data_IF_984474486706
#
_entry.id   IF_984474486706
#
_cell.length_a   1.000
_cell.length_b   1.000
_cell.length_c   1.000
_cell.angle_alpha   90.00
_cell.angle_beta   90.00
_cell.angle_gamma   90.00
#
_symmetry.space_group_name_H-M   'P 1'
#
loop_
_entity.id
_entity.type
_entity.pdbx_description
1 polymer ?
#
# COMPACT_ATOMS: atom_id res chain seq x y z
N UNK A 1 8.42 12.78 -2.84
CA UNK A 1 8.40 11.42 -3.41
C UNK A 1 9.64 10.98 -4.31
N UNK A 2 9.66 11.69 -5.21
CA UNK A 2 11.53 11.68 -6.47
C UNK A 2 12.32 12.01 -5.18
N UNK A 3 12.74 12.43 -4.00
CA UNK A 3 13.44 12.59 -3.76
C UNK A 3 14.11 11.18 -2.98
N UNK A 4 12.76 10.83 -2.05
CA UNK A 4 13.28 9.35 -1.60
C UNK A 4 13.48 8.46 -2.51
N UNK A 5 12.85 8.28 -3.87
CA UNK A 5 12.99 7.44 -4.91
C UNK A 5 14.81 7.99 -5.86
N UNK A 6 15.47 8.76 -5.23
CA UNK A 6 16.96 8.99 -5.82
C UNK A 6 17.93 8.47 -4.83
N UNK A 7 17.11 9.13 -3.02
CA UNK A 7 17.92 8.54 -2.19
C UNK A 7 18.09 6.88 -2.21
N UNK A 8 16.93 6.42 -2.29
CA UNK A 8 16.82 4.65 -2.46
C UNK A 8 17.54 4.46 -4.02
N UNK A 9 17.67 4.67 -4.88
CA UNK A 9 18.44 4.66 -5.86
C UNK A 9 17.34 3.37 -6.99
N UNK A 10 16.17 3.83 -6.76
CA UNK A 10 14.81 3.12 -7.29
C UNK A 10 13.88 3.95 -8.33
N UNK A 11 13.65 4.00 -9.41
CA UNK A 11 13.07 4.72 -10.62
C UNK A 11 11.56 4.03 -10.51
N UNK A 12 10.54 5.16 -10.32
CA UNK A 12 9.05 5.48 -9.69
C UNK A 12 8.99 4.92 -11.47
N UNK A 13 7.54 4.12 -11.91
CA UNK A 13 6.84 3.72 -13.05
C UNK A 13 5.47 3.67 -12.58
N UNK A 14 5.25 5.07 -13.14
CA UNK A 14 3.44 5.03 -12.66
C UNK A 14 2.45 4.38 -13.69
N UNK A 15 1.45 4.12 -13.34
CA UNK A 15 0.40 3.41 -14.00
C UNK A 15 -0.20 4.15 -14.78
N UNK A 16 -0.65 3.80 -16.33
CA UNK A 16 -1.46 5.15 -16.82
C UNK A 16 -2.98 4.90 -16.47
N UNK A 17 -3.59 5.66 -16.38
CA UNK A 17 -4.93 6.15 -16.10
C UNK A 17 -5.51 5.31 -16.71
N UNK A 18 -7.24 4.73 -16.40
CA UNK A 18 -7.87 3.82 -17.37
C UNK A 18 -7.10 2.49 -17.87
N UNK A 19 -6.09 2.03 -17.72
CA UNK A 19 -5.57 0.60 -17.72
C UNK A 19 -5.12 -0.09 -16.60
N UNK A 20 -6.46 -0.99 -16.22
CA UNK A 20 -6.18 -1.91 -15.31
C UNK A 20 -5.19 -2.82 -15.12
N UNK A 21 -4.41 -3.08 -16.49
CA UNK A 21 -3.78 -4.35 -16.82
C UNK A 21 -1.90 -3.76 -16.26
N UNK A 22 -1.91 -2.51 -15.15
CA UNK A 22 -0.59 -2.42 -15.04
C UNK A 22 -0.46 -3.06 -13.30
N UNK A 23 -1.77 -3.31 -12.61
CA UNK A 23 -2.19 -3.74 -11.35
C UNK A 23 -1.94 -5.70 -10.82
N UNK A 24 -2.14 -6.13 -12.19
CA UNK A 24 -2.09 -7.46 -11.78
C UNK A 24 -1.02 -8.08 -10.79
N UNK A 25 0.13 -7.96 -10.83
CA UNK A 25 1.02 -8.37 -9.40
C UNK A 25 0.25 -7.99 -7.90
N UNK A 26 0.12 -6.89 -8.22
CA UNK A 26 -0.32 -6.57 -6.62
C UNK A 26 -1.80 -7.06 -6.26
N UNK A 27 -2.96 -6.77 -7.90
CA UNK A 27 -4.10 -7.49 -7.69
C UNK A 27 -3.98 -8.90 -6.89
N UNK A 28 -3.28 -9.74 -7.96
CA UNK A 28 -3.02 -11.51 -7.53
C UNK A 28 -2.44 -11.55 -6.60
N UNK A 29 -1.67 -10.49 -5.86
CA UNK A 29 -1.35 -10.74 -4.34
C UNK A 29 -2.25 -10.33 -3.36
N UNK A 30 -2.90 -9.55 -3.60
CA UNK A 30 -4.07 -9.28 -2.73
C UNK A 30 -5.33 -10.36 -2.87
N UNK A 31 -5.70 -11.04 -3.63
CA UNK A 31 -6.10 -11.63 -3.59
C UNK A 31 -5.32 -13.48 -3.34
N UNK A 32 -4.50 -13.68 -3.39
CA UNK A 32 -3.63 -14.72 -2.30
C UNK A 32 -4.15 -14.38 -0.84
N UNK A 33 -3.07 -13.15 -0.66
CA UNK A 33 -3.40 -12.65 0.91
C UNK A 33 -5.12 -12.93 1.79
N UNK A 34 -5.90 -12.42 0.52
CA UNK A 34 -7.44 -12.70 0.83
C UNK A 34 -7.86 -13.79 1.63
N UNK A 35 -7.75 -15.09 0.32
CA UNK A 35 -8.02 -16.23 0.58
C UNK A 35 -6.71 -16.80 1.50
N UNK A 36 -5.55 -17.01 1.19
CA UNK A 36 -4.93 -17.97 2.31
C UNK A 36 -4.57 -17.59 3.47
N UNK A 37 -4.69 -15.85 3.89
CA UNK A 37 -4.42 -15.34 5.06
C UNK A 37 -5.78 -15.32 5.62
N UNK A 38 -6.38 -14.10 4.99
CA UNK A 38 -7.88 -12.96 5.85
C UNK A 38 -8.51 -13.58 6.10
N UNK A 39 -9.39 -14.53 5.06
CA UNK A 39 -10.30 -15.53 5.00
C UNK A 39 -9.91 -16.90 6.27
N UNK A 40 -9.32 -17.37 5.93
CA UNK A 40 -8.81 -18.94 7.16
C UNK A 40 -8.86 -18.12 8.69
N UNK A 41 -8.08 -17.17 8.67
CA UNK A 41 -7.95 -16.53 10.21
C UNK A 41 -9.32 -16.14 10.82
N UNK A 42 -10.10 -15.33 9.93
CA UNK A 42 -11.62 -14.60 9.82
C UNK A 42 -12.83 -15.86 10.47
N UNK A 43 -12.15 -16.80 9.68
CA UNK A 43 -13.15 -18.29 9.87
C UNK A 43 -12.82 -18.54 11.35
N UNK A 44 -11.96 -19.30 11.53
CA UNK A 44 -10.77 -19.27 12.49
C UNK A 44 -11.28 -19.00 14.13
N UNK A 45 -11.43 -17.45 13.89
CA UNK A 45 -11.62 -16.83 15.24
C UNK A 45 -12.98 -16.60 15.46
N UNK A 46 -14.18 -16.61 14.44
CA UNK A 46 -15.32 -16.27 14.51
C UNK A 46 -15.66 -18.01 15.07
N UNK A 47 -15.57 -19.06 14.82
CA UNK A 47 -15.73 -20.02 15.14
C UNK A 47 -15.23 -20.38 16.71
N UNK A 48 -14.36 -19.48 17.33
CA UNK A 48 -14.12 -19.49 19.00
C UNK A 48 -14.24 -17.87 19.27
N UNK A 49 -16.01 -17.38 18.84
CA UNK A 49 -16.41 -16.38 19.01
C UNK A 49 -15.79 -15.31 19.20
N UNK A 50 -14.94 -14.99 18.78
CA UNK A 50 -13.50 -13.96 18.54
C UNK A 50 -14.04 -13.10 17.48
N UNK A 51 -13.46 -12.15 17.42
CA UNK A 51 -13.69 -11.03 16.17
C UNK A 51 -12.09 -10.73 15.73
N UNK A 52 -11.55 -10.59 14.43
CA UNK A 52 -10.53 -10.50 13.99
C UNK A 52 -10.08 -8.80 14.37
N UNK A 53 -9.14 -8.15 14.60
CA UNK A 53 -8.94 -6.98 15.23
C UNK A 53 -7.88 -7.04 13.90
N UNK A 54 -7.23 -5.83 14.43
CA UNK A 54 -5.97 -5.14 13.85
C UNK A 54 -4.62 -6.08 14.44
N UNK A 55 -4.61 -5.96 15.72
CA UNK A 55 -3.34 -6.47 16.61
C UNK A 55 -3.17 -7.75 16.05
N UNK A 56 -4.02 -8.58 16.37
CA UNK A 56 -3.97 -9.90 16.03
C UNK A 56 -3.66 -10.40 14.75
N UNK A 57 -4.16 -9.60 13.49
CA UNK A 57 -3.50 -9.70 12.44
C UNK A 57 -2.15 -9.59 12.06
N UNK A 58 -2.04 -8.29 12.81
CA UNK A 58 -0.23 -7.84 12.86
C UNK A 58 0.22 -8.87 13.26
N UNK A 59 -0.01 -9.88 14.34
CA UNK A 59 0.83 -11.04 14.99
C UNK A 59 0.76 -12.03 13.81
N UNK A 60 -0.49 -12.19 13.45
CA UNK A 60 -0.95 -13.78 12.69
C UNK A 60 -0.03 -13.84 11.43
N UNK A 61 0.22 -12.58 10.80
CA UNK A 61 0.81 -12.98 9.61
C UNK A 61 1.91 -12.74 9.82
N UNK A 62 2.76 -12.20 10.61
CA UNK A 62 4.35 -12.31 10.42
C UNK A 62 4.57 -14.60 10.81
N UNK A 63 3.61 -15.34 11.14
CA UNK A 63 3.31 -16.52 11.50
C UNK A 63 3.79 -16.78 10.09
N UNK A 64 2.44 -16.80 9.36
CA UNK A 64 1.95 -17.17 8.19
C UNK A 64 3.15 -16.51 7.05
N UNK A 65 3.57 -15.55 7.13
CA UNK A 65 4.61 -14.90 6.47
C UNK A 65 6.22 -16.28 6.06
N UNK A 66 6.13 -16.51 7.70
CA UNK A 66 7.11 -17.29 8.25
C UNK A 66 7.31 -18.86 7.27
N UNK A 67 5.85 -19.33 7.96
CA UNK A 67 5.42 -20.84 7.84
C UNK A 67 5.08 -20.91 6.28
N UNK A 68 4.04 -20.36 5.72
CA UNK A 68 2.87 -20.39 4.60
C UNK A 68 3.75 -19.83 2.99
N UNK A 69 3.74 -18.36 3.48
CA UNK A 69 4.21 -17.61 2.26
C UNK A 69 5.52 -17.69 1.61
N UNK A 70 6.23 -17.30 2.82
CA UNK A 70 7.69 -17.72 2.25
C UNK A 70 7.99 -18.63 1.77
N UNK A 71 7.22 -19.93 2.06
CA UNK A 71 7.80 -21.71 1.93
C UNK A 71 7.32 -22.27 0.64
N UNK A 72 6.14 -21.59 0.38
CA UNK A 72 5.55 -21.82 -0.58
C UNK A 72 6.36 -21.91 -1.95
N UNK A 73 6.18 -23.34 -2.74
CA UNK A 73 6.49 -23.22 -4.12
C UNK A 73 5.63 -22.15 -4.94
N UNK A 74 5.66 -20.77 -5.39
CA UNK A 74 5.97 -19.53 -6.47
C UNK A 74 4.80 -20.49 -7.33
N UNK A 75 4.12 -19.99 -8.18
CA UNK A 75 3.67 -20.27 -8.95
C UNK A 75 4.16 -20.04 -10.20
N UNK A 76 4.83 -18.81 -10.43
CA UNK A 76 5.64 -18.06 -11.37
C UNK A 76 7.34 -18.48 -11.57
N UNK A 77 7.66 -18.72 -10.09
CA UNK A 77 9.05 -18.44 -10.74
C UNK A 77 9.54 -19.72 -10.51
N UNK A 78 8.72 -20.95 -9.94
CA UNK A 78 8.85 -22.07 -8.95
C UNK A 78 9.79 -22.58 -8.47
N UNK A 79 10.16 -21.65 -7.84
CA UNK A 79 10.97 -22.03 -6.53
C UNK A 79 10.40 -21.19 -5.29
N UNK A 80 11.14 -21.81 -4.62
CA UNK A 80 10.54 -21.35 -3.07
C UNK A 80 11.36 -19.81 -2.38
N UNK A 81 10.25 -19.36 -2.88
CA UNK A 81 10.31 -17.28 -1.98
C UNK A 81 11.47 -16.99 -1.42
N UNK A 82 11.53 -17.63 -0.17
CA UNK A 82 12.61 -17.36 0.74
C UNK A 82 14.31 -18.06 0.19
N UNK A 83 14.55 -19.19 -0.10
CA UNK A 83 15.60 -19.79 -0.26
C UNK A 83 16.09 -18.75 -1.99
N UNK A 84 15.00 -18.37 -2.68
CA UNK A 84 15.29 -17.39 -3.96
C UNK A 84 16.27 -16.47 -3.46
N UNK A 85 15.56 -15.59 -2.50
CA UNK A 85 16.36 -14.11 -1.73
C UNK A 85 17.60 -14.56 -1.23
N UNK A 86 17.43 -15.50 -0.51
CA UNK A 86 18.35 -15.81 0.08
C UNK A 86 19.92 -16.01 -1.37
N UNK A 87 19.62 -16.43 -2.22
CA UNK A 87 20.36 -16.59 -3.63
C UNK A 87 20.99 -14.99 -4.42
N UNK A 88 19.85 -14.33 -4.24
CA UNK A 88 19.86 -12.92 -4.66
C UNK A 88 20.01 -12.00 -3.69
N UNK A 89 19.94 -12.15 -2.57
CA UNK A 89 20.52 -10.99 -1.82
C UNK A 89 22.04 -10.33 -2.04
N UNK A 90 23.01 -11.21 -2.36
CA UNK A 90 23.86 -10.67 -2.72
C UNK A 90 24.28 -9.82 -4.22
N UNK A 91 23.77 -9.79 -4.58
CA UNK A 91 23.10 -9.32 -5.93
C UNK A 91 22.62 -7.90 -5.45
N UNK A 92 21.64 -7.39 -4.72
CA UNK A 92 20.85 -6.90 -4.27
C UNK A 92 21.39 -5.12 -3.39
N UNK A 93 20.92 -4.55 -4.44
CA UNK A 93 21.58 -3.04 -3.88
C UNK A 93 21.38 -2.68 -2.21
N UNK A 94 22.52 -2.40 -0.92
CA UNK A 94 22.16 -2.59 0.60
C UNK A 94 21.22 -1.87 0.53
N UNK A 95 20.48 -1.13 2.03
CA UNK A 95 19.17 -0.50 1.73
C UNK A 95 20.02 0.57 2.64
N UNK A 96 19.92 1.52 1.96
CA UNK A 96 20.47 3.18 2.16
C UNK A 96 20.50 3.26 3.55
N UNK A 97 21.25 4.75 3.98
CA UNK A 97 21.08 5.39 5.43
C UNK A 97 19.56 5.76 5.49
N UNK A 98 19.12 6.12 6.79
CA UNK A 98 17.89 6.12 7.19
C UNK A 98 16.93 7.86 6.37
N UNK A 99 16.31 7.58 5.47
CA UNK A 99 15.91 8.46 4.66
C UNK A 99 15.60 9.82 5.46
N UNK A 100 15.82 11.22 5.88
CA UNK A 100 15.95 12.44 6.71
C UNK A 100 14.69 13.52 5.36
N UNK A 101 14.67 13.25 4.19
CA UNK A 101 14.12 14.05 3.41
C UNK A 101 14.62 15.60 3.47
N UNK A 102 14.83 15.58 1.67
CA UNK A 102 15.33 17.10 1.61
C UNK A 102 14.06 18.21 1.77
N UNK A 103 13.87 18.66 3.30
CA UNK A 103 13.13 19.62 3.27
C UNK A 103 13.16 21.09 3.28
N UNK A 104 14.25 21.13 2.29
CA UNK A 104 14.51 22.70 1.88
C UNK A 104 12.97 22.95 0.47
N UNK A 105 12.95 22.18 0.28
CA UNK A 105 11.37 22.09 -0.73
C UNK A 105 10.30 22.47 -0.31
N UNK A 106 10.51 21.92 0.61
CA UNK A 106 8.95 22.18 1.31
C UNK A 106 8.77 24.09 2.24
N UNK A 107 10.00 24.31 2.68
CA UNK A 107 10.25 25.41 3.94
C UNK A 107 10.52 26.71 2.57
N UNK A 108 10.81 26.25 1.34
CA UNK A 108 10.84 27.96 0.34
C UNK A 108 8.98 27.99 -0.33
N UNK A 109 8.17 27.40 0.21
CA UNK A 109 7.06 26.96 -0.36
C UNK A 109 6.06 28.47 0.20
N UNK A 110 6.28 29.85 0.19
CA UNK A 110 5.71 30.76 0.43
C UNK A 110 4.14 29.85 0.53
N UNK A 111 3.51 29.97 1.28
CA UNK A 111 1.80 29.74 0.30
C UNK A 111 1.53 30.52 -0.60
N UNK A 112 1.43 30.05 -2.05
CA UNK A 112 1.41 30.81 -3.36
C UNK A 112 0.11 31.87 -3.05
N UNK A 113 0.38 33.02 -3.01
CA UNK A 113 -1.21 33.51 -2.86
C UNK A 113 -2.09 33.47 -3.63
N UNK A 114 -2.46 32.47 -3.87
CA UNK A 114 -3.87 31.48 -4.92
C UNK A 114 -4.72 32.51 -5.00
N UNK A 115 -4.78 33.38 -5.60
CA UNK A 115 -5.67 34.49 -6.27
C UNK A 115 -6.25 33.99 -7.04
N UNK A 116 -7.53 33.37 -6.47
CA UNK A 116 -8.46 32.70 -7.62
C UNK A 116 -8.96 33.76 -8.93
N UNK A 117 -8.53 32.72 -9.91
CA UNK A 117 -8.85 33.65 -11.44
C UNK A 117 -10.52 34.00 -11.32
N UNK A 118 -10.63 35.05 -11.77
CA UNK A 118 -12.26 35.90 -11.71
C UNK A 118 -13.03 35.31 -12.13
N UNK A 119 -12.95 34.00 -13.32
CA UNK A 119 -13.72 32.99 -13.69
C UNK A 119 -13.59 31.59 -12.72
N UNK A 120 -12.97 31.88 -11.72
CA UNK A 120 -13.22 30.60 -11.28
C UNK A 120 -14.83 30.23 -10.43
N UNK A 121 -15.69 28.87 -10.83
CA UNK A 121 -16.88 29.28 -10.50
C UNK A 121 -16.92 29.10 -8.77
N UNK A 122 -17.77 30.24 -7.78
CA UNK A 122 -18.12 30.34 -6.97
C UNK A 122 -18.23 29.39 -6.14
N UNK A 123 -18.81 27.80 -6.88
CA UNK A 123 -19.27 26.67 -6.40
C UNK A 123 -17.54 25.87 -6.48
N UNK A 124 -17.49 25.33 -5.24
CA UNK A 124 -16.41 24.42 -5.16
C UNK A 124 -17.21 23.28 -5.63
N UNK A 125 -16.22 22.35 -6.21
CA UNK A 125 -16.18 21.19 -7.15
C UNK A 125 -16.81 20.37 -5.62
N UNK A 126 -16.18 20.26 -4.37
CA UNK A 126 -16.34 19.32 -3.62
C UNK A 126 -17.46 19.92 -2.29
N UNK A 127 -18.60 19.59 -2.06
CA UNK A 127 -19.37 19.34 -1.09
C UNK A 127 -19.02 19.81 0.14
N UNK A 128 -19.40 20.44 1.30
CA UNK A 128 -18.85 20.30 2.30
C UNK A 128 -19.37 19.11 3.29
N UNK A 129 -18.45 18.51 4.42
CA UNK A 129 -18.48 17.16 4.70
C UNK A 129 -19.52 16.89 5.27
N UNK A 130 -20.64 17.71 5.89
CA UNK A 130 -21.92 18.13 6.53
C UNK A 130 -22.93 17.35 5.80
N UNK A 131 -22.70 17.61 3.76
CA UNK A 131 -23.58 16.59 3.10
C UNK A 131 -23.55 15.28 3.28
N UNK A 132 -22.72 14.84 3.39
CA UNK A 132 -22.47 13.30 3.69
C UNK A 132 -23.17 13.14 5.09
N UNK A 133 -22.82 13.76 5.86
CA UNK A 133 -23.18 13.09 7.29
C UNK A 133 -24.75 12.89 7.39
N UNK A 134 -25.24 13.96 6.36
CA UNK A 134 -26.93 13.85 6.08
C UNK A 134 -27.38 12.74 5.38
N UNK A 135 -26.51 12.45 4.26
CA UNK A 135 -27.06 11.55 3.42
C UNK A 135 -26.96 9.84 4.57
N UNK A 136 -25.70 10.06 5.20
CA UNK A 136 -25.34 8.58 6.19
C UNK A 136 -26.47 8.80 7.30
N UNK A 137 -26.96 9.62 7.71
CA UNK A 137 -27.93 9.29 8.69
C UNK A 137 -29.51 9.69 7.73
N UNK A 138 -29.92 9.90 6.90
CA UNK A 138 -31.33 9.50 6.33
C UNK A 138 -31.12 8.22 5.22
N UNK A 139 -30.01 7.14 5.70
CA UNK A 139 -29.80 6.05 5.33
C UNK A 139 -30.16 4.92 6.50
#
# INVERSE_FOLDING_TARGET
MLDFAKHHGFQLKVCRPYRAKTKGKVERFNRYLRYSFYNPLASRLKSAGLTLDVQTANMEILKWLKETANQRVHGTTKEVPLERLERERSTLQPLGLPYRGDVSLARCVKEPEIKAPEWAPHNPLQHPLSVYDRILEAA
#
